data_IF_307127477779
#
_entry.id   IF_307127477779
#
_cell.length_a   1.000
_cell.length_b   1.000
_cell.length_c   1.000
_cell.angle_alpha   90.00
_cell.angle_beta   90.00
_cell.angle_gamma   90.00
#
_symmetry.space_group_name_H-M   'P 1'
#
loop_
_entity.id
_entity.type
_entity.pdbx_description
1 polymer ?
#
# COMPACT_ATOMS: atom_id res chain seq x y z
N UNK A 1 18.33 -0.39 9.24
CA UNK A 1 18.23 -0.15 7.85
C UNK A 1 19.81 0.09 6.64
N UNK A 2 20.40 0.48 7.62
CA UNK A 2 22.05 1.00 7.64
C UNK A 2 22.73 -0.42 7.05
N UNK A 3 22.28 -1.73 7.36
CA UNK A 3 22.97 -2.94 7.32
C UNK A 3 22.12 -3.89 6.25
N UNK A 4 21.37 -3.43 5.67
CA UNK A 4 20.24 -4.06 5.10
C UNK A 4 20.93 -3.99 3.45
N UNK A 5 20.56 -4.88 2.38
CA UNK A 5 20.59 -4.47 1.27
C UNK A 5 19.40 -3.98 0.44
N UNK A 6 18.82 -2.78 1.51
CA UNK A 6 17.94 -2.27 0.72
C UNK A 6 18.10 -0.94 0.55
N UNK A 7 17.53 -0.47 -1.19
CA UNK A 7 18.21 0.84 -1.39
C UNK A 7 16.81 2.03 -1.29
N UNK A 8 15.88 1.79 -1.36
CA UNK A 8 15.22 2.47 -0.84
C UNK A 8 13.77 2.66 -0.59
N UNK A 9 13.41 3.01 0.35
CA UNK A 9 12.19 2.46 1.11
C UNK A 9 11.12 4.01 1.06
N UNK A 10 10.13 3.23 0.90
CA UNK A 10 8.77 4.40 0.86
C UNK A 10 7.87 4.03 2.44
N UNK A 11 8.14 5.02 3.04
CA UNK A 11 7.32 4.93 4.22
C UNK A 11 6.23 5.69 4.30
N UNK A 12 5.10 4.91 5.37
CA UNK A 12 3.34 5.30 4.72
C UNK A 12 3.07 5.56 6.52
N UNK A 13 2.84 6.53 6.07
CA UNK A 13 1.69 7.69 7.43
C UNK A 13 0.15 7.04 7.44
N UNK A 14 0.05 6.36 8.20
CA UNK A 14 -1.62 6.07 8.13
C UNK A 14 -2.11 6.61 9.19
N UNK A 15 -1.75 7.75 9.45
CA UNK A 15 -2.62 8.37 10.62
C UNK A 15 -1.87 10.12 10.78
N UNK A 16 -2.75 11.04 11.19
CA UNK A 16 -1.90 12.80 10.69
C UNK A 16 -0.77 12.84 11.30
N UNK A 17 -0.42 12.17 12.95
CA UNK A 17 0.77 11.78 13.63
C UNK A 17 2.12 10.76 12.86
N UNK A 18 1.17 9.69 12.09
CA UNK A 18 2.04 9.45 11.19
C UNK A 18 2.54 10.00 10.23
N UNK A 19 1.86 10.97 9.47
CA UNK A 19 2.31 11.56 8.44
C UNK A 19 3.40 12.56 8.80
N UNK A 20 3.33 13.13 9.83
CA UNK A 20 4.50 13.60 10.53
C UNK A 20 5.76 13.23 10.75
N UNK A 21 5.53 11.89 11.35
CA UNK A 21 6.96 11.23 11.95
C UNK A 21 7.04 10.52 10.16
N UNK A 22 6.22 10.26 9.53
CA UNK A 22 6.67 9.63 7.84
C UNK A 22 7.55 10.86 7.22
N UNK A 23 7.52 12.10 7.17
CA UNK A 23 7.73 13.30 6.87
C UNK A 23 9.29 13.87 7.54
N UNK A 24 9.36 13.78 8.80
CA UNK A 24 10.92 13.66 9.35
C UNK A 24 11.61 12.40 9.26
N UNK A 25 11.08 11.45 9.05
CA UNK A 25 11.96 10.34 8.52
C UNK A 25 12.58 10.61 7.07
N UNK A 26 11.80 10.66 6.20
CA UNK A 26 11.68 11.15 4.91
C UNK A 26 12.93 12.17 4.79
N UNK A 27 12.72 13.56 5.71
CA UNK A 27 13.86 14.70 5.37
C UNK A 27 15.22 14.06 6.15
N UNK A 28 15.22 13.35 7.29
CA UNK A 28 16.22 12.91 7.30
C UNK A 28 17.62 12.04 6.69
N UNK A 29 16.83 10.86 6.31
CA UNK A 29 17.54 9.26 4.99
C UNK A 29 17.02 10.25 4.11
N UNK A 30 18.25 9.71 3.44
CA UNK A 30 18.02 10.01 1.82
C UNK A 30 17.35 9.12 1.16
N UNK A 31 17.57 7.70 1.47
CA UNK A 31 17.02 6.85 0.83
C UNK A 31 15.63 6.52 1.21
N UNK A 32 14.75 7.35 2.23
CA UNK A 32 13.23 7.49 2.82
C UNK A 32 12.83 8.62 1.59
N UNK A 33 11.45 7.94 1.75
CA UNK A 33 10.69 8.58 0.67
C UNK A 33 9.17 8.47 1.76
N UNK A 34 7.94 9.04 1.45
CA UNK A 34 7.38 9.44 2.20
C UNK A 34 5.31 8.72 1.30
N UNK A 35 4.70 7.98 1.27
CA UNK A 35 3.21 8.67 1.17
C UNK A 35 2.64 9.09 2.45
N UNK A 36 2.03 9.95 2.37
CA UNK A 36 0.76 10.60 3.32
C UNK A 36 -0.59 10.69 2.96
N UNK A 37 -1.19 10.27 4.37
CA UNK A 37 -3.15 9.59 3.99
C UNK A 37 -3.10 9.22 5.43
N UNK A 38 -4.50 9.14 5.62
CA UNK A 38 -5.15 8.74 6.88
C UNK A 38 -5.98 7.49 6.60
N UNK A 39 -5.67 6.49 7.42
CA UNK A 39 -6.05 5.49 7.43
C UNK A 39 -7.96 5.69 7.56
N UNK A 40 -8.65 4.31 7.57
CA UNK A 40 -10.37 4.34 7.64
C UNK A 40 -10.13 4.18 9.45
N UNK A 41 -9.41 3.39 10.04
CA UNK A 41 -9.31 3.99 11.36
C UNK A 41 -9.57 4.94 11.84
N UNK A 42 -8.91 6.17 11.42
CA UNK A 42 -8.44 7.18 11.85
C UNK A 42 -9.82 8.49 10.98
N UNK A 43 -10.33 8.18 10.55
CA UNK A 43 -11.09 9.34 9.56
C UNK A 43 -11.97 9.91 10.61
N UNK A 44 -12.43 9.87 11.48
CA UNK A 44 -12.89 10.28 12.75
C UNK A 44 -12.40 11.72 12.57
N UNK A 45 -11.25 12.13 12.75
CA UNK A 45 -9.95 12.91 12.70
C UNK A 45 -9.92 13.48 12.00
N UNK A 46 -10.15 13.18 10.99
CA UNK A 46 -10.07 14.15 9.46
C UNK A 46 -11.06 15.04 9.14
N UNK A 47 -10.50 16.29 8.76
CA UNK A 47 -11.17 17.73 8.48
C UNK A 47 -10.96 18.47 6.84
N UNK A 48 -11.36 19.14 6.33
CA UNK A 48 -10.62 19.88 5.04
C UNK A 48 -9.59 20.71 5.73
N UNK A 49 -9.26 20.93 6.48
CA UNK A 49 -8.01 21.74 7.36
C UNK A 49 -6.72 20.84 7.21
N UNK A 50 -7.15 19.96 7.51
CA UNK A 50 -6.29 18.29 7.54
C UNK A 50 -5.39 17.70 5.87
N UNK A 51 -6.98 17.41 4.87
CA UNK A 51 -6.47 17.40 3.91
C UNK A 51 -6.00 18.73 2.55
N UNK A 52 -5.97 20.03 3.05
CA UNK A 52 -5.59 21.05 2.71
C UNK A 52 -3.87 20.99 3.34
N UNK A 53 -3.60 20.27 4.55
CA UNK A 53 -2.09 20.75 4.74
C UNK A 53 -1.69 19.21 3.94
N UNK A 54 -2.60 18.18 3.94
CA UNK A 54 -1.70 16.96 3.10
C UNK A 54 -1.70 17.27 1.90
N UNK A 55 -2.06 17.99 1.21
CA UNK A 55 -2.77 18.83 -0.14
C UNK A 55 -1.26 19.41 -0.48
N UNK A 56 -0.92 20.30 0.45
CA UNK A 56 0.54 21.26 0.42
C UNK A 56 1.80 20.55 0.68
N UNK A 57 1.56 19.65 1.42
CA UNK A 57 2.79 18.74 1.99
C UNK A 57 3.22 17.79 0.33
N UNK A 58 2.15 17.45 -0.08
CA UNK A 58 2.12 16.51 -1.19
C UNK A 58 2.82 17.54 -2.82
N UNK A 59 2.52 18.76 -2.74
CA UNK A 59 2.84 19.61 -3.56
C UNK A 59 4.20 20.43 -3.57
N UNK A 60 4.39 20.33 -2.06
CA UNK A 60 5.92 21.09 -1.84
C UNK A 60 7.11 20.29 -1.13
N UNK A 61 6.79 19.21 -1.03
CA UNK A 61 7.56 18.11 -0.31
C UNK A 61 7.97 17.26 -1.76
N UNK A 62 9.62 16.96 -2.36
CA UNK A 62 9.31 16.12 -3.40
C UNK A 62 10.04 14.99 -2.68
N UNK A 63 10.15 14.40 -1.26
CA UNK A 63 10.06 13.47 -0.74
C UNK A 63 8.76 12.73 -0.58
N UNK A 64 7.82 13.52 -0.68
CA UNK A 64 5.94 12.90 -0.72
C UNK A 64 5.89 12.54 -2.32
N UNK A 65 5.93 10.63 -2.69
CA UNK A 65 6.08 10.16 -3.79
C UNK A 65 4.39 9.62 -4.50
N UNK A 66 3.34 9.91 -2.71
CA UNK A 66 2.33 8.71 -3.40
C UNK A 66 1.30 9.61 -1.87
N UNK A 67 0.25 8.99 -1.92
CA UNK A 67 -0.95 9.39 -1.14
C UNK A 67 -1.85 8.28 -0.92
N UNK A 68 -1.64 8.22 0.74
CA UNK A 68 -2.05 6.68 1.34
C UNK A 68 -0.97 6.56 3.12
N UNK A 69 -1.52 5.79 3.63
CA UNK A 69 -2.39 4.61 3.59
C UNK A 69 -3.65 5.35 3.14
N UNK A 70 -4.69 4.84 2.44
CA UNK A 70 -5.98 5.38 2.46
C UNK A 70 -6.71 4.29 1.90
N UNK A 71 -8.62 4.48 1.90
CA UNK A 71 -8.87 3.33 1.19
C UNK A 71 -10.49 3.03 2.52
N UNK A 72 -10.86 1.83 2.48
CA UNK A 72 -11.80 1.46 3.22
C UNK A 72 -11.75 -0.14 3.83
N UNK A 73 -11.86 0.08 5.26
CA UNK A 73 -12.06 -1.48 6.23
C UNK A 73 -13.30 -1.74 6.89
N UNK A 74 -13.78 -2.82 6.28
CA UNK A 74 -14.84 -3.58 6.63
C UNK A 74 -15.09 -4.56 7.58
N UNK A 75 -13.63 -5.04 7.80
CA UNK A 75 -13.70 -5.97 8.84
C UNK A 75 -13.62 -5.56 9.80
N UNK A 76 -13.27 -3.92 10.43
CA UNK A 76 -13.48 -3.61 11.86
C UNK A 76 -15.14 -2.88 11.73
N UNK A 77 -15.29 -2.33 10.54
CA UNK A 77 -16.77 -1.26 9.89
C UNK A 77 -16.53 -0.32 11.11
N UNK A 78 -15.76 0.23 11.29
CA UNK A 78 -15.83 1.88 12.14
C UNK A 78 -14.40 1.99 11.41
N UNK A 79 -14.86 3.34 11.53
CA UNK A 79 -16.03 3.89 11.66
C UNK A 79 -16.90 4.00 10.61
N UNK A 80 -18.24 3.65 10.82
CA UNK A 80 -19.58 4.19 9.79
C UNK A 80 -19.00 3.73 8.31
N UNK A 81 -19.67 3.07 7.22
CA UNK A 81 -19.00 2.74 5.81
C UNK A 81 -19.34 4.40 5.05
N UNK A 82 -20.64 4.63 5.60
CA UNK A 82 -20.57 6.38 4.84
C UNK A 82 -19.36 7.54 4.87
N UNK A 83 -19.01 6.94 6.69
CA UNK A 83 -17.80 8.08 6.88
C UNK A 83 -16.61 7.72 5.88
N UNK A 84 -16.32 6.13 6.06
CA UNK A 84 -15.27 5.82 5.66
C UNK A 84 -15.13 6.35 3.82
N UNK A 85 -16.47 5.48 3.29
CA UNK A 85 -16.68 6.15 1.50
C UNK A 85 -16.54 7.62 1.32
N UNK A 86 -17.13 8.61 2.36
CA UNK A 86 -17.00 9.85 2.14
C UNK A 86 -15.63 10.16 2.24
N UNK A 87 -14.49 9.70 3.40
CA UNK A 87 -12.98 10.48 3.16
C UNK A 87 -12.15 9.78 1.86
N UNK A 88 -12.64 8.04 1.73
CA UNK A 88 -11.98 7.55 0.82
C UNK A 88 -11.91 8.39 -0.73
N UNK A 89 -13.12 8.58 -1.36
CA UNK A 89 -13.23 9.99 -1.89
C UNK A 89 -12.82 10.89 -2.07
N UNK A 90 -12.61 11.57 -0.67
CA UNK A 90 -12.35 12.86 -0.53
C UNK A 90 -10.61 12.84 -1.02
N UNK A 91 -10.03 11.95 -0.07
CA UNK A 91 -8.55 11.82 -0.48
C UNK A 91 -8.16 11.36 -1.78
N UNK A 92 -8.66 10.79 -2.49
CA UNK A 92 -9.08 10.38 -4.08
C UNK A 92 -8.56 11.22 -4.86
N UNK A 93 -9.68 12.38 -4.91
CA UNK A 93 -10.36 13.70 -5.24
C UNK A 93 -8.86 14.30 -4.74
N UNK A 94 -8.34 14.62 -4.15
CA UNK A 94 -6.78 15.28 -3.49
C UNK A 94 -5.59 14.53 -4.05
N UNK A 95 -5.57 13.30 -4.24
CA UNK A 95 -4.50 12.57 -5.01
C UNK A 95 -4.39 12.90 -6.04
N UNK A 96 -5.50 13.04 -7.18
CA UNK A 96 -5.91 13.02 -8.52
C UNK A 96 -5.56 14.93 -8.70
N UNK A 97 -5.60 15.75 -7.83
CA UNK A 97 -4.98 17.15 -8.25
C UNK A 97 -3.83 17.61 -8.00
N UNK A 98 -3.30 16.61 -7.21
CA UNK A 98 -1.53 16.66 -6.74
C UNK A 98 -0.96 16.05 -8.02
N UNK A 99 -1.60 15.47 -8.58
CA UNK A 99 -1.03 14.20 -9.88
C UNK A 99 -0.01 13.23 -8.96
N UNK A 100 -0.26 12.68 -7.80
CA UNK A 100 0.32 11.31 -7.43
C UNK A 100 -0.43 10.35 -7.10
N UNK A 101 0.51 9.05 -7.15
CA UNK A 101 -0.44 8.14 -7.14
C UNK A 101 -0.71 7.51 -5.84
N UNK A 102 -1.76 6.70 -5.75
CA UNK A 102 -2.33 6.03 -4.06
C UNK A 102 -1.59 4.46 -3.79
N UNK A 103 -1.83 4.98 -2.44
CA UNK A 103 -1.49 3.43 -1.85
C UNK A 103 -3.00 2.75 -1.20
N UNK A 104 -3.22 2.05 -1.48
CA UNK A 104 -4.63 1.82 -1.08
C UNK A 104 -5.09 0.39 -0.16
N UNK A 105 -5.68 0.71 1.29
CA UNK A 105 -5.77 -0.18 1.79
C UNK A 105 -7.26 -0.36 1.40
N UNK A 106 -7.78 -1.96 1.24
CA UNK A 106 -8.91 -2.32 1.22
C UNK A 106 -8.81 -4.03 1.73
N UNK A 107 -9.91 -4.04 3.02
CA UNK A 107 -10.66 -4.76 3.58
C UNK A 107 -11.76 -5.57 3.54
N UNK A 108 -12.21 -6.44 2.92
CA UNK A 108 -13.81 -6.80 2.66
C UNK A 108 -14.51 -5.69 1.85
N UNK A 109 -13.77 -4.78 1.58
CA UNK A 109 -14.32 -3.86 0.69
C UNK A 109 -14.40 -3.27 -0.83
N UNK A 110 -13.33 -4.89 -1.44
CA UNK A 110 -13.08 -4.91 -2.84
C UNK A 110 -14.22 -4.25 -3.94
N UNK A 111 -15.45 -4.54 -3.55
CA UNK A 111 -16.74 -3.79 -4.98
C UNK A 111 -16.60 -2.36 -4.43
N UNK A 112 -17.00 -1.96 -3.16
CA UNK A 112 -16.75 -0.49 -3.33
C UNK A 112 -15.35 0.38 -3.69
N UNK A 113 -14.15 -0.09 -3.24
CA UNK A 113 -13.06 0.09 -3.66
C UNK A 113 -13.05 0.34 -5.36
N UNK A 114 -12.90 -0.88 -5.55
CA UNK A 114 -13.40 -0.76 -7.31
C UNK A 114 -13.95 0.87 -7.87
N UNK A 115 -15.22 0.71 -7.06
CA UNK A 115 -16.56 1.89 -7.59
C UNK A 115 -15.96 2.94 -7.46
N UNK A 116 -15.03 3.57 -5.75
CA UNK A 116 -14.60 4.56 -5.94
C UNK A 116 -13.41 5.03 -6.83
N UNK A 117 -12.54 4.08 -7.11
CA UNK A 117 -11.25 4.24 -7.89
C UNK A 117 -11.49 4.51 -9.74
N UNK A 118 -12.76 4.14 -9.97
CA UNK A 118 -13.29 4.17 -11.20
C UNK A 118 -14.25 5.56 -11.47
N UNK A 119 -14.90 5.98 -10.25
CA UNK A 119 -15.60 7.10 -10.56
C UNK A 119 -14.68 8.41 -9.82
N UNK A 120 -13.20 8.02 -9.34
CA UNK A 120 -12.58 9.11 -9.26
C UNK A 120 -11.33 9.24 -10.20
N UNK A 121 -11.45 8.69 -11.60
CA UNK A 121 -10.49 8.59 -12.33
C UNK A 121 -9.06 8.18 -11.72
N UNK A 122 -9.11 7.13 -11.03
CA UNK A 122 -7.83 6.71 -10.32
C UNK A 122 -6.77 6.19 -11.28
N UNK A 123 -7.39 5.71 -12.52
CA UNK A 123 -6.19 5.52 -13.26
C UNK A 123 -5.63 6.11 -14.05
N UNK A 124 -5.59 7.58 -13.71
CA UNK A 124 -4.80 8.56 -14.66
C UNK A 124 -3.58 8.70 -13.80
N UNK A 125 -3.11 8.28 -12.43
CA UNK A 125 -2.78 8.73 -11.41
C UNK A 125 -1.60 7.25 -11.06
N UNK A 126 -2.86 6.05 -11.21
CA UNK A 126 -2.48 4.17 -10.87
C UNK A 126 -2.00 4.47 -9.35
N UNK A 127 -1.72 3.63 -9.04
CA UNK A 127 -0.78 3.16 -7.49
C UNK A 127 -1.03 1.68 -7.43
N UNK A 128 -1.06 1.41 -5.92
CA UNK A 128 -1.03 -0.26 -5.23
C UNK A 128 -1.88 -0.54 -4.57
N UNK A 129 -2.38 -1.93 -4.53
CA UNK A 129 -3.48 -2.12 -3.99
C UNK A 129 -2.29 -2.88 -2.89
N UNK A 130 -2.34 -2.10 -1.51
CA UNK A 130 -1.77 -2.67 -0.33
C UNK A 130 -2.04 -4.06 -0.04
N UNK A 131 -1.00 -4.69 0.77
CA UNK A 131 -1.21 -6.14 1.18
C UNK A 131 -2.39 -6.97 0.50
N UNK A 132 -2.61 -7.02 -0.73
CA UNK A 132 -3.42 -7.41 -1.58
C UNK A 132 -4.07 -8.81 -1.42
N UNK A 133 -5.35 -8.79 -1.07
CA UNK A 133 -5.52 -9.87 -0.29
C UNK A 133 -7.31 -10.88 -1.14
N UNK A 134 -7.36 -9.86 -2.24
CA UNK A 134 -9.04 -10.32 -3.11
C UNK A 134 -8.60 -11.25 -3.47
N UNK A 135 -9.10 -12.28 -4.49
CA UNK A 135 -8.89 -13.18 -5.67
C UNK A 135 -8.30 -12.72 -6.89
N UNK A 136 -7.49 -14.04 -7.39
CA UNK A 136 -6.90 -14.01 -8.87
C UNK A 136 -8.30 -13.39 -9.96
N UNK A 137 -9.43 -13.01 -9.86
CA UNK A 137 -10.36 -12.93 -10.42
C UNK A 137 -10.79 -10.65 -10.70
N UNK A 138 -10.05 -10.93 -9.25
CA UNK A 138 -10.08 -9.13 -9.10
C UNK A 138 -8.74 -8.74 -9.70
N UNK A 139 -7.50 -9.46 -10.31
CA UNK A 139 -5.96 -9.02 -10.52
C UNK A 139 -6.69 -8.12 -11.74
N UNK A 140 -7.27 -8.47 -12.72
CA UNK A 140 -7.53 -8.01 -14.38
C UNK A 140 -8.00 -6.53 -14.02
N UNK A 141 -9.08 -6.45 -13.17
CA UNK A 141 -9.80 -5.35 -12.40
C UNK A 141 -8.93 -3.89 -11.97
N UNK A 142 -7.99 -4.27 -10.96
CA UNK A 142 -6.94 -3.52 -10.76
C UNK A 142 -5.80 -3.54 -11.65
N UNK A 143 -5.60 -3.97 -12.33
CA UNK A 143 -4.89 -3.78 -13.33
C UNK A 143 -4.94 -2.93 -14.80
N UNK A 144 -6.07 -3.15 -15.11
CA UNK A 144 -6.67 -2.41 -16.37
C UNK A 144 -6.90 -1.01 -15.61
N UNK A 145 -6.82 -0.54 -13.96
CA UNK A 145 -6.96 0.66 -13.95
C UNK A 145 -5.70 1.25 -13.68
N UNK A 146 -4.32 0.27 -14.08
CA UNK A 146 -2.56 1.08 -13.87
C UNK A 146 -2.28 0.85 -12.26
N UNK A 147 -3.13 0.17 -11.40
CA UNK A 147 -2.38 -0.41 -10.38
C UNK A 147 -1.64 -1.73 -10.24
N UNK A 148 -0.82 -1.29 -9.21
CA UNK A 148 0.21 -2.13 -9.04
C UNK A 148 -0.45 -3.19 -7.43
N UNK A 149 0.48 -4.31 -7.30
CA UNK A 149 0.03 -5.24 -6.00
C UNK A 149 0.99 -5.11 -4.99
N UNK A 150 0.39 -5.21 -3.88
CA UNK A 150 2.00 -5.03 -2.70
C UNK A 150 1.29 -6.29 -2.22
N UNK A 151 3.29 -7.39 -1.92
CA UNK A 151 3.12 -8.39 -2.11
C UNK A 151 3.82 -8.24 -1.03
N UNK A 152 3.41 -8.82 0.29
CA UNK A 152 4.01 -8.85 1.80
C UNK A 152 4.34 -10.29 2.14
N UNK A 153 4.43 -9.83 3.59
CA UNK A 153 4.86 -11.60 4.57
C UNK A 153 3.55 -12.40 4.57
N UNK A 154 2.39 -11.92 4.41
CA UNK A 154 1.42 -12.81 4.20
C UNK A 154 1.49 -14.08 3.06
N UNK A 155 2.25 -13.96 1.95
CA UNK A 155 2.52 -14.54 1.17
C UNK A 155 2.73 -15.90 1.26
N UNK A 156 3.45 -16.13 2.53
CA UNK A 156 4.35 -17.64 3.30
C UNK A 156 3.25 -17.99 4.15
N UNK A 157 2.56 -17.55 4.76
CA UNK A 157 1.53 -18.34 5.56
C UNK A 157 1.07 -19.51 4.78
N UNK A 158 0.90 -20.66 5.75
CA UNK A 158 -0.23 -21.91 5.35
C UNK A 158 -1.85 -21.48 4.75
N UNK A 159 -2.40 -20.92 5.12
CA UNK A 159 -3.63 -20.12 4.65
C UNK A 159 -3.62 -19.11 3.61
N UNK A 160 -2.91 -18.93 2.87
CA UNK A 160 -2.43 -17.41 1.85
C UNK A 160 -2.92 -18.02 0.52
N UNK A 161 -3.85 -19.37 0.66
CA UNK A 161 -4.03 -20.24 -0.74
C UNK A 161 -4.66 -19.00 -1.85
N UNK A 162 -5.61 -18.40 -1.47
CA UNK A 162 -5.89 -16.77 -2.61
C UNK A 162 -4.96 -16.04 -2.80
N UNK A 163 -3.75 -15.86 -1.89
CA UNK A 163 -2.95 -15.00 -2.32
C UNK A 163 -1.89 -15.42 -3.28
N UNK A 164 -1.72 -16.47 -3.26
CA UNK A 164 -1.00 -17.61 -3.92
C UNK A 164 -1.64 -17.97 -5.21
N UNK A 165 -2.76 -17.92 -5.68
CA UNK A 165 -3.36 -18.18 -6.78
C UNK A 165 -3.45 -16.57 -7.57
N UNK A 166 -3.51 -15.81 -6.68
CA UNK A 166 -3.19 -13.93 -7.05
C UNK A 166 -1.86 -13.87 -7.80
N UNK A 167 -1.07 -14.34 -6.83
CA UNK A 167 0.37 -13.97 -7.40
C UNK A 167 0.86 -14.54 -8.50
N UNK A 168 0.27 -15.96 -8.91
CA UNK A 168 0.36 -16.52 -10.04
C UNK A 168 -0.10 -16.27 -11.28
N UNK A 169 -0.75 -15.30 -11.23
CA UNK A 169 -1.87 -14.47 -12.50
C UNK A 169 -1.19 -13.06 -12.40
N UNK A 170 -0.89 -12.04 -11.50
CA UNK A 170 -0.18 -10.74 -11.58
C UNK A 170 1.38 -11.08 -12.23
N UNK A 171 1.28 -10.02 -13.37
CA UNK A 171 2.40 -9.59 -13.85
C UNK A 171 3.40 -9.17 -13.22
N UNK A 172 4.82 -9.74 -13.19
CA UNK A 172 6.16 -9.89 -12.34
C UNK A 172 6.08 -8.02 -12.59
N UNK A 173 6.13 -7.29 -13.34
CA UNK A 173 6.16 -6.22 -13.75
C UNK A 173 4.72 -5.06 -12.72
N UNK A 174 4.35 -5.81 -12.24
CA UNK A 174 3.16 -5.23 -11.74
C UNK A 174 3.30 -5.55 -10.22
N UNK A 175 4.08 -6.36 -9.21
CA UNK A 175 4.44 -6.63 -8.02
C UNK A 175 5.44 -5.43 -7.11
N UNK A 176 4.72 -4.83 -5.97
CA UNK A 176 5.98 -4.17 -5.44
C UNK A 176 6.18 -4.96 -4.09
N UNK A 177 6.90 -5.32 -3.78
CA UNK A 177 7.09 -5.88 -2.38
C UNK A 177 6.98 -5.01 -1.46
N UNK A 178 6.74 -5.52 -0.31
CA UNK A 178 6.62 -4.59 0.69
C UNK A 178 6.58 -5.91 2.32
N UNK A 179 6.24 -4.99 3.26
CA UNK A 179 6.14 -5.96 4.72
C UNK A 179 5.91 -5.49 5.66
N UNK A 180 4.61 -4.33 5.65
CA UNK A 180 3.86 -3.96 6.31
C UNK A 180 4.57 -3.74 8.09
N UNK A 181 5.59 -3.64 7.95
CA UNK A 181 5.99 -3.68 9.21
C UNK A 181 5.60 -2.62 10.51
N UNK A 182 5.53 -2.80 11.62
CA UNK A 182 6.38 -3.59 12.03
C UNK A 182 5.01 -4.65 12.10
N UNK A 183 4.08 -5.13 11.73
CA UNK A 183 3.58 -6.38 11.54
C UNK A 183 3.14 -7.27 10.40
N UNK A 184 2.99 -8.29 10.67
CA UNK A 184 2.91 -9.55 9.39
C UNK A 184 3.98 -9.67 9.13
N UNK A 185 4.85 -10.48 10.10
CA UNK A 185 5.87 -10.85 9.67
C UNK A 185 5.67 -12.24 8.65
N UNK A 186 6.54 -12.56 8.51
CA UNK A 186 6.55 -13.58 7.27
C UNK A 186 7.49 -14.96 8.16
N UNK A 187 7.08 -16.24 7.18
CA UNK A 187 7.51 -17.63 8.07
C UNK A 187 8.88 -17.29 7.62
N UNK A 188 9.82 -17.53 8.43
CA UNK A 188 9.42 -18.29 10.18
C UNK A 188 9.59 -17.39 11.04
N UNK A 189 9.18 -15.95 10.63
CA UNK A 189 9.27 -15.33 11.87
C UNK A 189 7.94 -14.64 12.20
N UNK A 190 6.79 -15.31 11.72
CA UNK A 190 5.70 -15.20 12.11
C UNK A 190 5.07 -15.41 13.87
N UNK A 191 4.50 -14.15 14.55
CA UNK A 191 4.63 -13.83 15.59
C UNK A 191 5.55 -12.98 16.62
N UNK A 192 6.67 -12.37 15.57
CA UNK A 192 7.29 -11.55 15.89
C UNK A 192 7.16 -9.92 15.55
N UNK A 193 7.74 -8.98 16.07
CA UNK A 193 8.02 -7.96 15.22
C UNK A 193 8.60 -8.01 13.79
N UNK A 194 7.76 -7.04 13.24
CA UNK A 194 8.76 -7.25 11.29
C UNK A 194 9.46 -6.42 11.38
N UNK A 195 10.29 -6.37 10.40
CA UNK A 195 11.10 -5.15 9.55
C UNK A 195 11.52 -5.68 8.46
N UNK A 196 11.92 -4.72 7.89
CA UNK A 196 12.12 -4.66 6.55
C UNK A 196 13.08 -5.66 6.24
N UNK A 197 14.45 -6.30 7.19
CA UNK A 197 15.33 -7.19 6.41
C UNK A 197 14.44 -8.42 6.08
N UNK A 198 13.19 -8.61 6.70
CA UNK A 198 12.33 -9.43 6.49
C UNK A 198 11.66 -9.91 5.07
N UNK A 199 12.00 -9.23 4.12
CA UNK A 199 11.27 -8.96 2.71
C UNK A 199 12.15 -9.83 2.00
N UNK A 200 13.08 -10.53 2.43
CA UNK A 200 13.75 -11.90 1.63
C UNK A 200 13.38 -13.25 1.74
N UNK A 201 12.56 -13.00 2.75
CA UNK A 201 11.34 -14.27 2.78
C UNK A 201 10.35 -14.09 1.76
N UNK A 202 9.69 -13.12 1.68
CA UNK A 202 8.72 -12.80 0.62
C UNK A 202 9.26 -12.99 -0.78
N UNK A 203 10.35 -12.42 -1.22
CA UNK A 203 11.42 -12.89 -2.56
C UNK A 203 11.39 -13.96 -3.00
N UNK A 204 11.90 -14.96 -1.65
CA UNK A 204 12.05 -16.57 -2.20
C UNK A 204 10.67 -17.13 -2.24
N UNK A 205 9.71 -16.67 -1.10
CA UNK A 205 8.48 -17.71 -1.64
C UNK A 205 7.96 -17.20 -2.68
N UNK A 206 8.10 -15.68 -3.51
CA UNK A 206 7.60 -15.13 -5.20
C UNK A 206 8.27 -16.07 -5.85
N UNK A 207 9.54 -16.49 -5.70
CA UNK A 207 10.17 -16.75 -6.97
C UNK A 207 9.77 -18.34 -7.28
N UNK A 208 9.52 -18.95 -5.63
CA UNK A 208 9.02 -20.01 -5.96
C UNK A 208 7.68 -20.50 -6.70
N UNK A 209 6.76 -19.62 -6.54
CA UNK A 209 5.89 -19.17 -6.94
C UNK A 209 5.63 -19.19 -8.89
N UNK A 210 6.51 -18.22 -9.37
CA UNK A 210 6.96 -17.40 -10.46
C UNK A 210 7.69 -18.21 -11.17
N UNK A 211 8.48 -19.35 -10.30
CA UNK A 211 9.44 -20.51 -10.93
C UNK A 211 10.71 -20.08 -12.10
N UNK A 212 10.94 -18.67 -11.15
CA UNK A 212 12.22 -17.98 -11.45
C UNK A 212 13.17 -17.83 -10.23
N UNK A 213 13.94 -17.50 -10.47
CA UNK A 213 15.31 -16.56 -9.41
C UNK A 213 14.66 -15.45 -8.73
N UNK A 214 15.09 -15.67 -7.21
CA UNK A 214 14.97 -14.38 -6.37
C UNK A 214 15.58 -13.18 -7.08
N UNK A 215 16.79 -12.98 -7.67
CA UNK A 215 17.55 -11.57 -8.22
C UNK A 215 16.36 -11.52 -9.74
N UNK A 216 15.51 -12.23 -10.29
CA UNK A 216 14.60 -11.89 -10.94
C UNK A 216 13.45 -11.24 -10.52
N UNK A 217 13.14 -11.68 -9.36
CA UNK A 217 12.31 -10.97 -8.56
C UNK A 217 12.62 -9.22 -7.76
N UNK A 218 13.87 -9.38 -7.58
CA UNK A 218 14.14 -8.37 -7.22
C UNK A 218 14.82 -7.19 -8.18
N UNK A 219 15.39 -7.76 -9.53
CA UNK A 219 15.15 -6.81 -10.65
C UNK A 219 13.85 -6.14 -11.57
N UNK A 220 12.66 -7.31 -11.38
CA UNK A 220 11.20 -6.57 -11.53
C UNK A 220 10.61 -6.13 -11.00
N UNK A 221 10.30 -6.06 -9.34
CA UNK A 221 9.75 -5.39 -8.72
C UNK A 221 10.66 -4.19 -7.47
#
# INVERSE_FOLDING_TARGET
>A
LLSTDIDTIVNVGASIEGCRKTLNLAKQYKNIYAAIGVHPDDYDKLNEDIISWLKEEALSNPKVVAIGEIGLDYYYDEPERAVQLKWFERQLQMAVEVNKPVIIHSREACADTINILKNGNADRIGGIIHCYSYTKESVKTFYDMNFYFGIGGVLTFKNARKLVEAAEVIPMERILLETDCPYLAPVPNRGKRNDSSNIRYVIEKLAEIKKCTPEEIVRAT
#
